data_IF_173193366621
#
_entry.id   IF_173193366621
#
_cell.length_a   1.000
_cell.length_b   1.000
_cell.length_c   1.000
_cell.angle_alpha   90.00
_cell.angle_beta   90.00
_cell.angle_gamma   90.00
#
_symmetry.space_group_name_H-M   'P 1'
#
loop_
_entity.id
_entity.type
_entity.pdbx_description
1 polymer ?
#
# COMPACT_ATOMS: atom_id res chain seq x y z
N UNK A 1 12.33 11.97 14.05
CA UNK A 1 13.50 12.20 13.11
C UNK A 1 14.45 12.66 12.88
N UNK A 2 14.34 14.17 13.15
CA UNK A 2 15.79 14.70 13.21
C UNK A 2 16.73 14.73 14.35
N UNK A 3 15.89 14.48 15.65
CA UNK A 3 16.40 14.01 16.62
C UNK A 3 17.33 12.30 16.43
N UNK A 4 17.08 11.41 15.49
CA UNK A 4 17.42 10.57 15.31
C UNK A 4 18.30 10.20 14.26
N UNK A 5 18.41 11.40 13.02
CA UNK A 5 19.73 11.79 11.95
C UNK A 5 20.25 12.56 12.87
N UNK A 6 20.39 13.12 14.21
CA UNK A 6 21.17 13.64 15.07
C UNK A 6 22.00 12.57 16.07
N UNK A 7 21.68 11.34 15.83
CA UNK A 7 22.48 10.32 16.74
C UNK A 7 21.73 9.51 18.00
N UNK A 8 20.00 10.21 18.03
CA UNK A 8 19.48 9.43 18.93
C UNK A 8 19.09 8.34 18.10
N UNK A 9 19.32 7.14 18.66
CA UNK A 9 19.06 5.88 18.25
C UNK A 9 17.53 5.46 18.69
N UNK A 10 17.30 5.91 20.34
CA UNK A 10 16.22 4.96 20.87
C UNK A 10 14.85 6.10 19.84
N UNK A 11 14.79 7.35 19.42
CA UNK A 11 14.14 7.88 18.46
C UNK A 11 13.53 6.62 16.87
N UNK A 12 14.31 5.52 16.85
CA UNK A 12 14.10 4.63 15.53
C UNK A 12 13.31 3.89 15.87
N UNK A 13 13.33 3.04 17.10
CA UNK A 13 11.80 2.58 17.41
C UNK A 13 10.54 2.90 17.76
N UNK A 14 10.59 5.01 17.79
CA UNK A 14 9.03 5.48 17.48
C UNK A 14 8.66 5.33 16.61
N UNK A 15 9.59 5.63 15.77
CA UNK A 15 9.54 5.88 13.94
C UNK A 15 9.13 4.35 12.98
N UNK A 16 9.49 3.43 13.65
CA UNK A 16 9.16 2.11 13.10
C UNK A 16 7.96 2.01 14.33
N UNK A 17 7.24 1.79 15.02
CA UNK A 17 6.74 1.59 15.65
C UNK A 17 5.47 2.16 15.10
N UNK A 18 5.21 3.38 14.63
CA UNK A 18 4.20 4.14 14.00
C UNK A 18 4.47 4.02 12.44
N UNK A 19 5.18 3.74 12.07
CA UNK A 19 5.32 3.95 10.25
C UNK A 19 5.00 2.14 9.85
N UNK A 20 5.40 1.41 10.48
CA UNK A 20 5.58 -0.06 9.99
C UNK A 20 4.40 -0.19 9.42
N UNK A 21 3.14 -0.61 10.07
CA UNK A 21 1.67 -1.15 9.49
C UNK A 21 1.39 -0.48 8.47
N UNK A 22 1.67 0.86 8.23
CA UNK A 22 1.13 2.00 7.16
C UNK A 22 1.94 1.28 5.89
N UNK A 23 3.24 1.42 6.54
CA UNK A 23 4.22 1.31 5.14
C UNK A 23 3.74 -0.39 4.60
N UNK A 24 3.62 -1.53 5.66
CA UNK A 24 3.25 -2.66 5.24
C UNK A 24 2.10 -2.64 4.18
N UNK A 25 1.29 -1.63 4.46
CA UNK A 25 -0.41 -2.05 3.97
C UNK A 25 -0.22 -1.18 2.78
N UNK A 26 0.56 -0.57 2.77
CA UNK A 26 1.53 0.41 1.26
C UNK A 26 1.80 -0.86 0.38
N UNK A 27 2.61 -2.11 0.82
CA UNK A 27 3.52 -2.50 -0.33
C UNK A 27 2.45 -3.61 -0.59
N UNK A 28 1.79 -4.39 0.35
CA UNK A 28 1.04 -5.19 0.63
C UNK A 28 0.17 -4.98 -0.93
N UNK A 29 -0.52 -3.66 -1.05
CA UNK A 29 -1.54 -3.12 -2.10
C UNK A 29 -0.56 -3.26 -3.48
N UNK A 30 0.33 -3.00 -3.57
CA UNK A 30 1.30 -2.42 -4.49
C UNK A 30 1.58 -3.96 -5.11
N UNK A 31 2.25 -4.76 -4.26
CA UNK A 31 3.08 -5.85 -4.73
C UNK A 31 1.75 -7.33 -4.69
N UNK A 32 0.83 -7.26 -4.04
CA UNK A 32 -0.14 -8.30 -3.66
C UNK A 32 0.32 -9.81 -2.80
N UNK A 33 1.14 -9.29 -2.53
CA UNK A 33 1.55 -10.73 -1.83
C UNK A 33 2.30 -10.22 -0.06
N UNK A 34 2.14 -11.09 1.11
CA UNK A 34 2.55 -10.92 2.02
C UNK A 34 4.28 -11.08 2.45
N UNK A 35 4.74 -12.06 1.95
CA UNK A 35 6.35 -12.51 1.85
C UNK A 35 6.48 -11.18 1.70
N UNK A 36 6.70 -10.60 -0.13
CA UNK A 36 7.34 -9.27 -0.28
C UNK A 36 7.04 -7.90 0.17
N UNK A 37 5.72 -8.13 0.78
CA UNK A 37 5.20 -7.10 1.98
C UNK A 37 6.31 -6.95 2.74
N UNK A 38 6.45 -7.72 3.52
CA UNK A 38 7.42 -7.76 5.01
C UNK A 38 8.42 -7.54 4.34
N UNK A 39 9.28 -8.38 3.22
CA UNK A 39 10.75 -7.65 2.73
C UNK A 39 10.67 -6.23 2.24
N UNK A 40 9.91 -6.02 1.24
CA UNK A 40 10.07 -4.56 1.22
C UNK A 40 9.59 -3.27 2.26
N UNK A 41 9.11 -3.91 3.66
CA UNK A 41 9.29 -3.20 4.50
C UNK A 41 9.98 -3.37 5.30
N UNK A 42 10.68 -4.44 5.50
CA UNK A 42 12.36 -4.30 6.23
C UNK A 42 12.95 -3.12 5.17
N UNK A 43 13.30 -3.49 4.24
CA UNK A 43 14.33 -3.05 3.12
C UNK A 43 14.65 -1.37 3.24
N UNK A 44 12.59 -1.16 3.29
CA UNK A 44 12.21 0.71 3.50
C UNK A 44 13.03 1.02 5.00
N UNK A 45 12.99 0.23 6.39
CA UNK A 45 13.52 0.88 7.19
C UNK A 45 15.26 0.75 7.06
N UNK A 46 15.27 -0.01 6.86
CA UNK A 46 16.89 -0.38 6.37
C UNK A 46 17.57 0.61 5.66
N UNK A 47 16.92 1.42 4.35
CA UNK A 47 17.03 2.47 3.87
C UNK A 47 16.96 3.51 4.91
N UNK A 48 16.00 3.50 5.73
CA UNK A 48 15.96 4.81 6.82
C UNK A 48 17.16 5.05 7.67
N UNK A 49 17.40 3.76 7.93
CA UNK A 49 18.50 3.76 9.15
C UNK A 49 19.80 3.99 8.26
N UNK A 50 20.04 3.30 7.01
CA UNK A 50 21.45 3.68 5.97
C UNK A 50 21.96 4.97 5.59
N UNK A 51 20.53 5.45 5.19
CA UNK A 51 20.47 7.16 4.67
C UNK A 51 19.94 8.46 5.40
N UNK A 52 19.93 7.84 7.12
CA UNK A 52 19.59 8.93 7.21
C UNK A 52 20.25 10.01 7.75
N UNK A 53 21.31 10.41 7.06
CA UNK A 53 22.18 11.69 7.27
C UNK A 53 21.59 12.38 6.02
N UNK A 54 21.17 11.71 4.67
CA UNK A 54 20.08 11.91 3.78
C UNK A 54 18.91 12.84 3.94
N UNK A 55 18.38 12.95 5.32
CA UNK A 55 17.19 13.55 5.61
C UNK A 55 17.06 15.29 5.70
N UNK A 56 17.07 16.05 5.07
CA UNK A 56 16.70 17.77 5.01
C UNK A 56 15.65 17.84 5.76
N UNK A 57 15.96 18.39 6.92
CA UNK A 57 15.41 19.20 8.22
C UNK A 57 14.22 19.92 7.69
N UNK A 58 13.53 20.23 8.28
CA UNK A 58 11.66 20.56 8.26
C UNK A 58 11.05 19.68 6.93
N UNK A 59 11.64 18.34 5.77
CA UNK A 59 11.21 17.71 5.70
C UNK A 59 10.04 16.93 6.17
N UNK A 60 9.46 16.19 5.81
CA UNK A 60 8.18 15.64 6.79
C UNK A 60 8.56 13.93 6.71
N UNK A 61 8.92 13.20 7.93
CA UNK A 61 9.17 11.68 7.09
C UNK A 61 8.66 10.98 6.57
N UNK A 62 6.79 10.95 7.20
CA UNK A 62 6.36 10.42 5.66
C UNK A 62 6.44 10.85 4.86
N UNK A 63 6.67 11.74 3.99
CA UNK A 63 6.75 11.74 2.50
C UNK A 63 8.29 11.07 2.29
N UNK A 64 8.98 11.21 3.19
CA UNK A 64 10.50 10.62 2.90
C UNK A 64 10.60 8.84 2.20
N UNK A 65 9.94 8.46 3.89
CA UNK A 65 9.66 6.69 3.77
C UNK A 65 8.63 6.29 3.16
N UNK A 66 7.92 7.56 2.49
CA UNK A 66 6.96 7.23 1.14
C UNK A 66 7.33 7.18 0.08
N UNK A 67 9.00 8.29 0.28
CA UNK A 67 9.32 8.49 -1.26
C UNK A 67 10.51 6.89 -1.69
N UNK A 68 10.89 6.38 -0.49
CA UNK A 68 11.67 5.20 -0.41
C UNK A 68 10.73 4.25 -0.92
N UNK A 69 8.98 3.76 -0.20
CA UNK A 69 8.52 2.66 -0.43
C UNK A 69 8.15 2.76 -1.81
N UNK A 70 7.70 3.84 -2.55
CA UNK A 70 7.33 3.53 -3.64
C UNK A 70 8.03 3.68 -4.63
N UNK A 71 9.42 3.86 -4.66
CA UNK A 71 10.65 3.71 -5.55
C UNK A 71 11.06 1.58 -5.07
N UNK A 72 10.87 1.59 -4.15
CA UNK A 72 10.94 -0.06 -4.16
C UNK A 72 9.63 -0.95 -4.30
N UNK A 73 8.53 -0.28 -4.63
CA UNK A 73 7.32 -1.32 -4.97
C UNK A 73 7.65 -0.93 -6.34
N UNK A 74 7.74 -0.14 -7.17
CA UNK A 74 7.93 0.13 -8.67
C UNK A 74 9.49 -0.71 -9.59
N UNK A 75 10.43 -0.64 -8.40
CA UNK A 75 11.43 -1.75 -8.88
C UNK A 75 11.06 -3.35 -8.44
N UNK A 76 10.22 -3.74 -7.39
CA UNK A 76 9.57 -4.94 -7.27
C UNK A 76 8.69 -5.36 -8.25
N UNK A 77 7.31 -4.52 -8.84
CA UNK A 77 6.97 -4.60 -9.38
C UNK A 77 7.12 -4.78 -11.29
N UNK A 78 8.03 -4.25 -11.40
CA UNK A 78 9.08 -4.17 -12.74
C UNK A 78 10.13 -5.77 -13.09
N UNK A 79 10.62 -6.04 -11.76
CA UNK A 79 11.22 -7.08 -11.76
C UNK A 79 9.58 -8.38 -12.24
N UNK A 80 8.97 -8.72 -11.08
CA UNK A 80 7.62 -9.08 -11.29
C UNK A 80 7.39 -9.33 -12.91
N UNK A 81 7.24 -8.47 -13.62
CA UNK A 81 6.90 -8.43 -14.92
C UNK A 81 7.67 -8.95 -15.20
N UNK A 82 9.00 -8.48 -15.38
CA UNK A 82 10.24 -9.13 -16.58
C UNK A 82 10.35 -10.69 -16.43
N UNK A 83 10.70 -11.04 -14.93
CA UNK A 83 10.05 -12.55 -14.49
C UNK A 83 9.05 -13.39 -15.12
N UNK A 84 7.89 -12.27 -15.18
CA UNK A 84 6.51 -13.13 -15.77
C UNK A 84 6.62 -13.36 -17.44
N UNK A 85 7.57 -12.09 -18.44
CA UNK A 85 7.76 -12.39 -19.80
C UNK A 85 8.72 -13.27 -20.20
N UNK A 86 9.84 -13.42 -18.83
CA UNK A 86 10.47 -14.72 -19.15
C UNK A 86 9.84 -16.37 -19.32
N UNK A 87 8.91 -15.76 -18.54
CA UNK A 87 8.24 -17.16 -18.24
C UNK A 87 7.36 -17.79 -18.97
N UNK A 88 7.26 -16.71 -20.26
CA UNK A 88 5.44 -16.94 -21.05
C UNK A 88 6.11 -17.69 -21.86
N UNK A 89 7.06 -18.66 -22.43
CA UNK A 89 7.45 -19.79 -23.32
C UNK A 89 6.96 -21.02 -22.99
N UNK A 90 5.79 -20.87 -21.81
CA UNK A 90 5.21 -21.89 -21.01
C UNK A 90 3.83 -21.58 -20.71
N UNK A 91 3.04 -22.22 -20.63
CA UNK A 91 1.52 -22.17 -20.78
C UNK A 91 1.31 -21.57 -19.42
N UNK A 92 0.48 -20.06 -19.61
CA UNK A 92 -0.29 -19.82 -18.59
C UNK A 92 -1.42 -20.83 -17.62
N UNK A 93 -0.70 -20.85 -16.74
CA UNK A 93 -1.46 -21.22 -15.34
C UNK A 93 -2.51 -20.33 -15.21
N UNK A 94 -3.43 -20.45 -14.52
CA UNK A 94 -4.66 -19.38 -14.54
C UNK A 94 -4.13 -18.53 -13.42
N UNK A 95 -4.13 -17.18 -13.13
CA UNK A 95 -4.41 -16.58 -12.06
C UNK A 95 -5.34 -16.56 -11.40
N UNK A 96 -5.68 -17.67 -10.38
CA UNK A 96 -6.04 -17.34 -9.22
C UNK A 96 -5.55 -17.35 -8.09
N UNK A 97 -5.33 -15.85 -8.12
CA UNK A 97 -4.81 -15.36 -6.70
C UNK A 97 -5.58 -15.44 -5.64
N UNK A 98 -5.51 -16.45 -4.99
CA UNK A 98 -5.56 -16.68 -3.57
C UNK A 98 -5.74 -15.56 -2.72
N UNK A 99 -7.24 -15.37 -2.43
CA UNK A 99 -6.95 -14.31 -1.33
C UNK A 99 -6.29 -14.42 -0.20
N UNK A 100 -5.07 -14.03 -0.21
CA UNK A 100 -4.14 -13.91 0.63
C UNK A 100 -4.29 -12.87 2.18
N UNK A 101 -4.46 -14.04 3.14
CA UNK A 101 -5.14 -13.88 4.37
C UNK A 101 -5.43 -11.90 4.33
N UNK A 102 -6.94 -12.00 4.62
CA UNK A 102 -7.32 -10.59 5.06
C UNK A 102 -6.90 -9.92 5.98
N UNK A 103 -6.63 -8.55 6.23
CA UNK A 103 -6.01 -8.13 7.88
C UNK A 103 -6.96 -8.31 8.77
N UNK A 104 -7.80 -9.01 8.16
CA UNK A 104 -9.16 -9.74 9.32
C UNK A 104 -8.54 -10.50 10.22
N UNK A 105 -7.59 -11.71 9.75
CA UNK A 105 -7.04 -12.63 10.03
C UNK A 105 -5.69 -12.79 10.78
N UNK A 106 -5.46 -11.65 11.14
CA UNK A 106 -4.82 -11.22 12.74
C UNK A 106 -5.45 -11.00 13.84
N UNK A 107 -6.53 -10.65 13.63
CA UNK A 107 -7.06 -10.06 14.78
C UNK A 107 -8.69 -10.55 14.77
N UNK A 108 -8.60 -12.28 15.75
CA UNK A 108 -9.91 -12.59 16.08
C UNK A 108 -10.18 -14.46 15.96
N UNK A 109 -9.92 -15.05 16.67
CA UNK A 109 -10.39 -16.24 16.92
C UNK A 109 -11.73 -16.39 16.28
N UNK A 110 -11.58 -17.62 15.54
CA UNK A 110 -12.71 -18.06 14.29
C UNK A 110 -13.81 -17.84 15.38
N UNK A 111 -14.54 -18.61 16.32
CA UNK A 111 -15.31 -19.02 17.16
C UNK A 111 -16.45 -18.69 17.46
N UNK A 112 -16.82 -17.22 17.03
CA UNK A 112 -17.89 -16.84 17.65
C UNK A 112 -17.82 -15.61 16.42
N UNK A 113 -18.33 -15.69 14.87
CA UNK A 113 -18.14 -13.92 14.95
C UNK A 113 -19.71 -13.29 14.81
N UNK A 114 -20.41 -12.20 15.01
CA UNK A 114 -21.29 -11.67 14.96
C UNK A 114 -21.62 -11.67 13.52
N UNK A 115 -22.64 -11.19 12.81
CA UNK A 115 -23.45 -11.45 11.89
C UNK A 115 -22.80 -9.43 10.90
N UNK A 116 -23.08 -9.14 11.90
CA UNK A 116 -22.47 -7.87 11.97
C UNK A 116 -20.10 -7.62 11.49
N UNK A 117 -19.89 -8.42 12.54
CA UNK A 117 -18.67 -8.72 12.01
C UNK A 117 -18.45 -9.64 10.32
N UNK A 118 -19.34 -10.69 10.39
CA UNK A 118 -19.02 -10.81 8.63
C UNK A 118 -18.97 -9.93 7.78
N UNK A 119 -20.90 -9.02 7.55
CA UNK A 119 -20.90 -8.43 7.01
C UNK A 119 -19.31 -7.21 7.02
N UNK A 120 -18.71 -6.73 8.00
CA UNK A 120 -17.78 -5.98 8.09
C UNK A 120 -16.11 -6.30 7.14
N UNK A 121 -16.15 -7.87 7.28
CA UNK A 121 -15.38 -8.74 7.09
C UNK A 121 -15.47 -8.86 5.36
N UNK A 122 -16.84 -8.84 4.55
CA UNK A 122 -16.99 -9.18 3.40
C UNK A 122 -16.87 -7.76 2.61
N UNK A 123 -17.38 -6.59 3.40
CA UNK A 123 -16.95 -5.20 2.61
C UNK A 123 -15.94 -4.88 2.60
N UNK A 124 -14.60 -5.15 3.50
CA UNK A 124 -13.38 -5.14 3.39
C UNK A 124 -12.76 -5.94 2.31
N UNK A 125 -13.12 -7.36 2.50
CA UNK A 125 -12.73 -8.18 0.87
C UNK A 125 -13.16 -7.70 -0.39
N UNK A 126 -14.35 -7.35 -0.61
CA UNK A 126 -14.46 -6.25 -1.77
C UNK A 126 -13.89 -4.88 -1.75
N UNK A 127 -13.71 -3.76 -0.67
CA UNK A 127 -12.82 -2.77 -0.97
C UNK A 127 -11.44 -3.26 -1.06
N UNK A 128 -10.74 -4.14 -0.90
CA UNK A 128 -9.57 -4.74 -0.62
C UNK A 128 -9.24 -5.31 -2.48
N UNK A 129 -10.16 -6.08 -3.13
CA UNK A 129 -9.98 -6.55 -4.42
C UNK A 129 -10.48 -5.45 -5.23
N UNK A 130 -11.65 -4.07 -4.95
CA UNK A 130 -11.55 -2.88 -5.99
C UNK A 130 -10.23 -2.09 -5.77
N UNK A 131 -9.75 -1.72 -5.04
CA UNK A 131 -8.24 -1.05 -4.82
C UNK A 131 -7.24 -1.98 -5.29
N UNK A 132 -7.28 -3.55 -5.41
CA UNK A 132 -6.36 -4.09 -5.98
C UNK A 132 -6.45 -3.70 -7.72
N UNK A 133 -7.50 -3.53 -8.10
CA UNK A 133 -8.28 -3.70 -9.54
C UNK A 133 -7.76 -2.20 -10.19
N UNK A 134 -7.43 -1.15 -9.30
CA UNK A 134 -7.07 -0.16 -10.01
C UNK A 134 -6.11 0.16 -10.21
N UNK A 135 -5.93 0.95 -11.86
CA UNK A 135 -5.14 1.41 -12.28
C UNK A 135 -4.22 1.89 -11.37
N UNK A 136 -2.22 1.49 -11.55
CA UNK A 136 -1.18 1.39 -11.06
C UNK A 136 -1.13 2.84 -10.45
N UNK A 137 -1.27 3.73 -11.30
CA UNK A 137 -1.20 5.21 -10.90
C UNK A 137 -2.40 6.38 -9.56
N UNK A 138 -3.31 5.30 -10.10
CA UNK A 138 -4.88 5.82 -9.45
C UNK A 138 -4.67 5.12 -7.72
N UNK A 139 -4.11 3.82 -7.79
CA UNK A 139 -3.82 3.02 -6.70
C UNK A 139 -2.83 3.70 -5.68
N UNK A 140 -1.58 3.95 -6.53
CA UNK A 140 -0.55 4.65 -6.01
C UNK A 140 -0.98 5.98 -5.04
N UNK A 141 -1.71 6.88 -5.85
CA UNK A 141 -2.23 8.22 -5.08
C UNK A 141 -2.93 8.07 -3.90
N UNK A 142 -4.38 7.17 -4.14
CA UNK A 142 -5.06 6.84 -3.34
C UNK A 142 -4.66 5.82 -1.76
N UNK A 143 -3.52 5.21 -1.61
CA UNK A 143 -2.79 4.28 -0.66
C UNK A 143 -1.70 5.78 -0.07
N UNK A 144 -1.60 6.28 -0.74
CA UNK A 144 -0.31 7.31 -0.24
C UNK A 144 -1.38 8.49 0.59
N UNK A 145 -2.40 8.95 -0.19
CA UNK A 145 -3.68 9.53 0.63
C UNK A 145 -3.84 9.21 1.91
N UNK A 146 -4.81 7.48 2.11
CA UNK A 146 -5.47 6.86 2.78
C UNK A 146 -4.78 6.42 3.71
N UNK A 147 -3.38 6.08 3.60
CA UNK A 147 -2.58 4.91 4.29
C UNK A 147 -1.55 5.68 4.90
N UNK A 148 -0.77 6.79 4.28
CA UNK A 148 0.17 7.51 4.08
C UNK A 148 -0.13 9.02 5.11
N UNK A 149 -1.54 9.57 4.81
CA UNK A 149 -1.93 10.70 5.23
C UNK A 149 -1.06 11.44 4.69
N UNK A 150 -0.55 11.56 3.39
CA UNK A 150 -0.17 12.46 2.49
C UNK A 150 -0.61 13.83 2.27
N UNK A 151 -0.57 14.93 2.12
CA UNK A 151 -1.63 15.96 1.26
C UNK A 151 -1.15 15.30 -0.10
N UNK A 152 -1.92 16.40 -1.37
CA UNK A 152 -2.10 16.05 -2.64
C UNK A 152 -0.84 16.68 -3.07
N UNK A 153 -0.04 18.10 -2.34
CA UNK A 153 1.49 18.31 -2.52
C UNK A 153 2.35 17.44 -2.48
N UNK A 154 2.39 16.97 -0.98
CA UNK A 154 3.55 15.86 -1.07
C UNK A 154 3.19 14.57 -1.42
N UNK A 155 1.98 13.88 -2.09
CA UNK A 155 2.07 12.94 -3.12
C UNK A 155 2.44 13.16 -3.70
N UNK A 156 2.65 14.38 -5.13
CA UNK A 156 2.55 15.40 -6.06
C UNK A 156 4.51 15.16 -5.67
N UNK A 157 4.93 15.23 -4.79
CA UNK A 157 6.62 15.16 -4.61
C UNK A 157 7.20 13.73 -4.71
N UNK A 158 6.55 12.93 -4.05
CA UNK A 158 6.70 11.68 -3.70
C UNK A 158 6.49 10.79 -5.44
N UNK A 159 5.29 10.62 -6.02
CA UNK A 159 5.20 10.51 -7.34
C UNK A 159 5.57 11.24 -8.57
N UNK A 160 6.82 12.26 -8.55
CA UNK A 160 6.92 12.91 -9.82
C UNK A 160 6.11 13.61 -10.44
N UNK A 161 5.34 14.22 -10.30
CA UNK A 161 3.91 15.02 -11.30
C UNK A 161 3.44 16.10 -10.39
N UNK A 162 2.47 16.73 -11.34
CA UNK A 162 1.66 17.74 -10.54
C UNK A 162 0.84 17.71 -9.71
N UNK A 163 0.22 18.63 -8.71
CA UNK A 163 -0.79 18.53 -7.61
C UNK A 163 -2.31 18.18 -8.98
N UNK A 164 -2.46 18.52 -9.85
CA UNK A 164 -3.63 18.66 -10.47
C UNK A 164 -3.88 17.16 -11.25
N UNK A 165 -2.74 16.82 -11.74
CA UNK A 165 -2.68 15.01 -12.05
C UNK A 165 -3.05 14.49 -10.80
N UNK A 166 -2.24 14.68 -9.68
CA UNK A 166 -2.83 13.65 -8.15
C UNK A 166 -4.45 14.10 -7.65
N UNK A 167 -5.01 14.72 -8.05
CA UNK A 167 -6.22 14.98 -7.59
C UNK A 167 -7.01 14.46 -8.67
N UNK A 168 -6.98 14.41 -10.25
CA UNK A 168 -7.35 13.68 -10.92
C UNK A 168 -7.38 12.68 -10.96
N UNK A 169 -6.42 11.90 -10.50
CA UNK A 169 -6.42 10.45 -9.82
C UNK A 169 -6.37 9.75 -8.82
N UNK A 170 -6.69 10.36 -7.81
CA UNK A 170 -7.58 10.43 -6.43
C UNK A 170 -9.06 10.61 -7.10
N UNK A 171 -9.66 11.50 -8.16
CA UNK A 171 -10.82 11.38 -8.08
C UNK A 171 -11.77 10.67 -8.86
N UNK A 172 -10.21 10.09 -10.16
CA UNK A 172 -10.95 8.95 -10.48
C UNK A 172 -11.02 7.48 -10.42
N UNK A 173 -9.59 7.37 -8.83
CA UNK A 173 -9.64 6.15 -8.08
C UNK A 173 -11.53 6.18 -7.13
N UNK A 174 -11.57 7.24 -6.57
CA UNK A 174 -12.83 7.34 -5.54
C UNK A 174 -14.04 6.57 -6.44
N UNK A 175 -14.27 7.49 -7.55
CA UNK A 175 -15.43 7.21 -8.77
C UNK A 175 -15.68 5.39 -9.17
N UNK A 176 -14.10 5.07 -8.72
CA UNK A 176 -13.82 3.73 -9.63
C UNK A 176 -14.21 2.57 -8.44
N UNK A 177 -13.86 3.22 -7.46
CA UNK A 177 -13.93 2.40 -6.16
C UNK A 177 -15.79 2.55 -5.53
N UNK A 178 -16.56 3.56 -5.78
CA UNK A 178 -17.57 4.01 -5.93
C UNK A 178 -18.47 2.91 -6.59
N UNK A 179 -18.26 3.26 -8.04
CA UNK A 179 -19.13 1.83 -8.57
C UNK A 179 -18.93 0.16 -8.05
N UNK A 180 -17.95 0.19 -8.11
CA UNK A 180 -17.65 -1.31 -7.49
C UNK A 180 -18.38 -1.54 -5.76
N UNK A 181 -18.54 -1.06 -5.13
CA UNK A 181 -19.67 -1.00 -3.87
C UNK A 181 -21.36 -0.91 -4.65
N UNK A 182 -21.37 -0.08 -5.40
CA UNK A 182 -22.32 0.15 -6.14
C UNK A 182 -23.12 -1.51 -6.59
N UNK A 183 -22.39 -1.64 -7.30
CA UNK A 183 -22.41 -2.83 -7.74
C UNK A 183 -22.79 -4.05 -6.92
N UNK A 184 -22.71 -4.04 -6.22
CA UNK A 184 -22.36 -4.86 -5.38
C UNK A 184 -23.89 -4.44 -4.13
N UNK A 185 -24.47 -3.45 -3.83
CA UNK A 185 -25.08 -3.32 -3.48
C UNK A 185 -26.54 -3.58 -4.01
N UNK A 186 -26.54 -3.99 -5.34
CA UNK A 186 -27.76 -3.97 -6.65
C UNK A 186 -27.76 -5.24 -6.81
N UNK A 187 -26.77 -6.05 -6.51
CA UNK A 187 -26.88 -7.74 -6.57
C UNK A 187 -27.29 -8.31 -4.90
N UNK A 188 -28.66 -8.01 -4.75
CA UNK A 188 -29.17 -8.80 -3.51
C UNK A 188 -28.69 -10.41 -3.43
N UNK A 189 -28.46 -10.60 -2.57
CA UNK A 189 -28.25 -12.12 -2.30
C UNK A 189 -28.76 -12.98 -3.17
N UNK A 190 -29.04 -13.83 -4.28
CA UNK A 190 -29.21 -15.29 -4.49
C UNK A 190 -29.14 -16.64 -3.92
#
# INVERSE_FOLDING_TARGET
>A
MERYRDGDEACFALLLRRHQGPVFRFFLRHVGDIESAEDLTQEAFLRVVHNRASFRSGARFTTWIYTIARNLAVDEMRKRRYRRHRSLDEPLGSRDGDPGRTLGDLVGDPKERTEAQAADLELRAVLEAAIGRLPEEQREVFTLREMGGLSFQEIAEVVGCNENTVKSRMRYALERLHAALRDRVEEPEG
#
